data_IF_027908356021
#
_entry.id   IF_027908356021
#
_cell.length_a   1.000
_cell.length_b   1.000
_cell.length_c   1.000
_cell.angle_alpha   90.00
_cell.angle_beta   90.00
_cell.angle_gamma   90.00
#
_symmetry.space_group_name_H-M   'P 1'
#
loop_
_entity.id
_entity.type
_entity.pdbx_description
1 polymer ?
#
# COMPACT_ATOMS: atom_id res chain seq x y z
N UNK A 1 0.53 14.58 -3.59
CA UNK A 1 1.84 13.89 -3.25
C UNK A 1 2.89 14.22 -4.64
N UNK A 2 2.54 14.10 -5.68
CA UNK A 2 3.98 14.71 -6.27
C UNK A 2 4.15 15.66 -6.65
N UNK A 3 2.84 16.90 -6.06
CA UNK A 3 3.05 18.24 -6.32
C UNK A 3 4.12 18.93 -4.96
N UNK A 4 3.73 18.43 -4.08
CA UNK A 4 4.15 18.49 -2.82
C UNK A 4 5.86 17.77 -3.01
N UNK A 5 6.30 16.98 -3.50
CA UNK A 5 7.36 16.54 -3.92
C UNK A 5 7.98 17.51 -4.54
N UNK A 6 7.26 18.10 -5.59
CA UNK A 6 8.20 19.36 -6.37
C UNK A 6 8.43 20.32 -5.57
N UNK A 7 7.16 21.34 -4.74
CA UNK A 7 7.58 21.77 -3.96
C UNK A 7 8.31 21.86 -2.67
N UNK A 8 8.39 21.25 -2.04
CA UNK A 8 9.22 20.98 -0.87
C UNK A 8 9.53 19.71 -0.71
N UNK A 9 10.91 19.05 -1.49
CA UNK A 9 11.13 17.86 -1.84
C UNK A 9 11.86 17.48 -0.73
N UNK A 10 12.92 18.46 0.03
CA UNK A 10 13.26 17.75 1.55
C UNK A 10 12.72 18.25 2.98
N UNK A 11 11.45 18.67 2.85
CA UNK A 11 10.72 18.72 4.03
C UNK A 11 10.40 16.77 4.42
N UNK A 12 9.65 17.02 5.50
CA UNK A 12 9.82 15.57 6.12
C UNK A 12 8.61 15.71 5.74
N UNK A 13 8.00 14.45 5.67
CA UNK A 13 6.73 13.52 4.96
C UNK A 13 6.28 12.98 5.77
N UNK A 14 6.73 12.34 6.65
CA UNK A 14 6.27 10.98 7.74
C UNK A 14 7.64 11.00 8.51
N UNK A 15 7.11 10.86 9.77
CA UNK A 15 7.72 10.24 10.91
C UNK A 15 7.40 8.69 11.24
N UNK A 16 8.39 8.00 11.76
CA UNK A 16 7.87 6.63 12.36
C UNK A 16 8.94 6.17 13.23
N UNK A 17 8.88 6.10 14.30
CA UNK A 17 10.63 5.91 15.53
C UNK A 17 11.01 7.39 15.16
N UNK A 18 12.60 6.31 14.52
CA UNK A 18 13.55 7.41 14.81
C UNK A 18 13.75 7.91 12.96
N UNK A 19 13.26 7.22 12.35
CA UNK A 19 12.96 7.21 11.10
C UNK A 19 12.15 8.29 9.79
N UNK A 20 12.79 8.91 9.19
CA UNK A 20 12.47 10.38 8.72
C UNK A 20 12.25 10.08 6.89
N UNK A 21 11.06 10.16 6.65
CA UNK A 21 11.14 10.39 5.43
C UNK A 21 10.74 11.79 4.41
N UNK A 22 11.68 12.36 3.61
CA UNK A 22 11.23 13.57 3.13
C UNK A 22 9.70 13.13 2.18
N UNK A 23 9.56 14.23 1.66
CA UNK A 23 8.39 13.90 0.52
C UNK A 23 9.08 13.23 -0.93
N UNK A 24 10.19 13.65 -1.37
CA UNK A 24 10.97 13.30 -2.23
C UNK A 24 10.99 11.52 -2.39
N UNK A 25 11.89 11.15 -0.91
CA UNK A 25 12.12 10.11 -1.15
C UNK A 25 10.40 9.24 -0.87
N UNK A 26 9.62 9.50 -0.28
CA UNK A 26 8.19 9.50 -0.19
C UNK A 26 7.64 9.07 -1.53
N UNK A 27 7.54 9.65 -2.16
CA UNK A 27 7.19 9.75 -4.13
C UNK A 27 7.89 9.18 -4.44
N UNK A 28 9.41 8.60 -4.61
CA UNK A 28 10.05 7.54 -5.18
C UNK A 28 9.66 6.69 -4.63
N UNK A 29 9.39 6.69 -3.51
CA UNK A 29 8.53 4.96 -2.72
C UNK A 29 7.63 4.35 -3.69
N UNK A 30 6.10 5.18 -3.52
CA UNK A 30 5.40 5.56 -3.97
C UNK A 30 5.39 4.83 -5.44
N UNK A 31 5.91 5.75 -6.34
CA UNK A 31 6.07 6.02 -7.12
C UNK A 31 6.78 4.00 -7.52
N UNK A 32 7.68 3.57 -7.27
CA UNK A 32 8.04 1.95 -7.15
C UNK A 32 7.33 1.20 -6.94
N UNK A 33 6.61 1.23 -6.27
CA UNK A 33 5.04 0.88 -5.49
C UNK A 33 4.26 0.82 -6.44
N UNK A 34 3.28 1.66 -7.05
CA UNK A 34 2.75 1.73 -8.38
C UNK A 34 3.18 0.99 -9.28
N UNK A 35 4.63 0.99 -9.56
CA UNK A 35 5.07 0.81 -11.04
C UNK A 35 4.77 -1.23 -10.53
N UNK A 36 5.22 -1.19 -9.31
CA UNK A 36 5.52 -2.99 -8.67
C UNK A 36 3.55 -3.59 -9.02
N UNK A 37 2.79 -2.49 -8.71
CA UNK A 37 1.66 -2.97 -8.83
C UNK A 37 0.78 -3.32 -10.11
N UNK A 38 1.19 -2.38 -11.11
CA UNK A 38 1.06 -2.26 -12.46
C UNK A 38 0.94 -3.11 -13.53
N UNK A 39 2.58 -3.98 -12.95
CA UNK A 39 3.32 -4.85 -13.65
C UNK A 39 2.43 -6.32 -12.75
N UNK A 40 1.97 -6.30 -11.93
CA UNK A 40 1.23 -7.22 -11.47
C UNK A 40 -0.44 -7.25 -12.06
N UNK A 41 -0.76 -6.26 -12.50
CA UNK A 41 -2.04 -6.25 -13.13
C UNK A 41 -3.18 -5.43 -12.17
N UNK A 42 -3.10 -4.55 -11.82
CA UNK A 42 -3.60 -3.88 -10.80
C UNK A 42 -3.69 -2.42 -12.18
N UNK A 43 -4.95 -2.46 -12.04
CA UNK A 43 -5.99 -1.38 -13.14
C UNK A 43 -6.91 -0.53 -12.49
N UNK A 44 -6.96 0.48 -12.66
CA UNK A 44 -8.12 1.73 -12.38
C UNK A 44 -9.39 0.97 -11.94
N UNK A 45 -9.93 1.01 -10.79
CA UNK A 45 -11.14 0.45 -10.27
C UNK A 45 -10.92 -0.94 -9.24
N UNK A 46 -9.75 -1.55 -9.25
CA UNK A 46 -9.34 -2.69 -8.72
C UNK A 46 -9.56 -2.89 -7.03
N UNK A 47 -9.32 -3.54 -6.09
CA UNK A 47 -8.96 -3.32 -4.77
C UNK A 47 -7.74 -3.67 -4.39
N UNK A 48 -6.80 -2.98 -3.63
CA UNK A 48 -5.48 -3.16 -3.01
C UNK A 48 -5.93 -3.78 -1.89
N UNK A 49 -5.64 -4.88 -1.34
CA UNK A 49 -6.00 -5.22 0.37
C UNK A 49 -4.70 -4.84 1.00
N UNK A 50 -4.92 -3.78 2.08
CA UNK A 50 -3.39 -3.74 2.95
C UNK A 50 -3.82 -4.34 4.43
N UNK A 51 -2.92 -5.59 4.64
CA UNK A 51 -2.75 -5.91 6.14
C UNK A 51 -1.64 -5.88 6.98
N UNK A 52 -1.36 -4.88 7.52
CA UNK A 52 -0.30 -4.47 8.21
C UNK A 52 -0.41 -3.64 9.41
N UNK A 53 0.60 -3.61 10.27
CA UNK A 53 0.69 -2.72 11.38
C UNK A 53 0.68 -1.19 10.70
N UNK A 54 0.57 0.20 11.68
CA UNK A 54 0.80 1.51 11.00
C UNK A 54 2.37 1.53 10.90
N UNK A 55 2.45 1.26 9.54
CA UNK A 55 4.14 1.64 9.21
C UNK A 55 4.06 2.63 8.09
N UNK A 56 4.98 3.45 7.74
CA UNK A 56 4.85 4.27 6.48
C UNK A 56 4.85 3.30 5.14
N UNK A 57 4.67 2.23 4.91
CA UNK A 57 4.34 1.21 3.91
C UNK A 57 2.53 1.45 3.89
N UNK A 58 2.03 1.99 5.01
CA UNK A 58 0.41 2.14 4.87
C UNK A 58 0.22 3.11 3.76
N UNK A 59 1.05 3.95 3.95
CA UNK A 59 0.73 5.23 3.30
C UNK A 59 1.20 4.80 2.27
N UNK A 60 2.79 4.50 1.59
CA UNK A 60 3.04 4.18 0.37
C UNK A 60 2.00 3.18 -0.56
N UNK A 61 0.87 2.42 0.19
CA UNK A 61 0.09 1.51 -0.46
C UNK A 61 -1.07 2.33 -0.90
N UNK A 62 -1.55 3.27 -0.18
CA UNK A 62 -2.92 4.52 -0.40
C UNK A 62 -2.11 5.21 -1.38
N UNK A 63 -1.25 5.98 -1.26
CA UNK A 63 -1.04 6.96 -2.33
C UNK A 63 -0.53 6.26 -3.64
N UNK A 64 0.13 4.85 -3.85
CA UNK A 64 0.07 3.79 -5.25
C UNK A 64 -0.89 3.32 -5.47
N UNK A 65 -1.90 3.25 -5.00
CA UNK A 65 -3.11 2.53 -5.20
C UNK A 65 -4.19 4.08 -5.89
N UNK A 66 -3.76 5.04 -5.28
CA UNK A 66 -4.31 6.59 -5.55
C UNK A 66 -3.41 6.58 -7.08
N UNK A 67 -2.66 6.35 -7.49
CA UNK A 67 -1.62 6.98 -8.50
C UNK A 67 -2.32 6.09 -9.55
N UNK A 68 -2.43 4.57 -9.42
CA UNK A 68 -2.91 3.95 -10.42
C UNK A 68 -4.41 3.71 -10.37
N UNK A 69 -5.34 5.01 -9.39
CA UNK A 69 -6.88 4.91 -9.38
C UNK A 69 -7.62 3.58 -9.08
N UNK A 70 -6.94 2.62 -8.24
CA UNK A 70 -7.15 1.85 -7.52
C UNK A 70 -7.55 1.95 -5.88
N UNK A 71 -8.42 1.36 -5.30
CA UNK A 71 -9.24 1.23 -4.17
C UNK A 71 -8.40 0.59 -2.97
N UNK A 72 -7.72 1.10 -1.87
CA UNK A 72 -7.09 0.79 -1.33
C UNK A 72 -8.31 0.46 -0.28
N UNK A 73 -8.11 -1.53 0.35
CA UNK A 73 -8.69 -1.85 1.77
C UNK A 73 -8.40 -2.32 2.68
N UNK A 74 -7.63 -0.95 3.79
CA UNK A 74 -6.90 -1.49 4.89
C UNK A 74 -7.80 -3.02 6.13
N UNK A 75 -7.12 -3.55 6.12
CA UNK A 75 -7.56 -4.28 6.66
C UNK A 75 -7.16 -4.59 8.50
N UNK A 76 -7.83 -5.06 9.23
CA UNK A 76 -7.92 -5.09 10.55
C UNK A 76 -6.13 -6.12 10.76
N UNK A 77 -5.65 -6.19 11.81
CA UNK A 77 -4.20 -7.30 11.56
C UNK A 77 -4.79 -8.20 12.88
N UNK A 78 -5.87 -7.63 13.52
CA UNK A 78 -6.21 -8.48 15.11
C UNK A 78 -7.53 -9.27 14.15
N UNK A 79 -7.48 -9.25 13.06
CA UNK A 79 -9.07 -10.20 12.63
C UNK A 79 -8.55 -11.49 12.29
N UNK A 80 -9.34 -13.00 13.08
CA UNK A 80 -8.55 -13.54 12.76
C UNK A 80 -9.00 -14.08 10.99
N UNK A 81 -8.63 -15.61 10.67
CA UNK A 81 -8.59 -15.06 9.08
C UNK A 81 -9.93 -15.89 8.92
N UNK A 82 -10.44 -16.17 9.18
CA UNK A 82 -12.25 -16.21 8.89
C UNK A 82 -12.87 -15.09 8.53
N UNK A 83 -12.53 -13.97 9.24
CA UNK A 83 -12.77 -12.58 9.07
C UNK A 83 -12.38 -11.77 7.89
N UNK A 84 -11.23 -11.96 7.81
CA UNK A 84 -10.23 -11.43 7.30
C UNK A 84 -10.86 -12.04 5.62
N UNK A 85 -10.99 -13.46 5.68
CA UNK A 85 -11.28 -13.87 4.38
C UNK A 85 -12.94 -13.17 3.89
N UNK A 86 -13.91 -13.12 4.86
CA UNK A 86 -15.40 -12.33 4.19
C UNK A 86 -14.97 -10.60 4.43
N UNK A 87 -14.51 -10.17 4.50
CA UNK A 87 -13.79 -8.86 4.33
C UNK A 87 -13.09 -8.68 3.04
N UNK A 88 -12.56 -9.42 2.92
CA UNK A 88 -11.64 -9.88 1.30
C UNK A 88 -12.50 -9.86 0.40
N UNK A 89 -13.35 -10.69 0.37
CA UNK A 89 -14.79 -10.88 -0.21
C UNK A 89 -15.78 -10.15 -0.58
N UNK A 90 -16.52 -9.60 0.15
CA UNK A 90 -17.06 -8.52 0.24
C UNK A 90 -16.46 -7.02 -0.33
N UNK A 91 -15.12 -7.20 -0.24
CA UNK A 91 -14.42 -5.75 -0.99
C UNK A 91 -14.41 -5.75 -2.35
N UNK A 92 -14.86 -7.28 -2.50
CA UNK A 92 -14.11 -7.65 -4.32
C UNK A 92 -12.59 -7.57 -4.65
N UNK A 93 -11.79 -7.71 -3.66
CA UNK A 93 -10.41 -7.79 -3.60
C UNK A 93 -10.01 -8.68 -4.30
N UNK A 94 -9.52 -8.87 -5.49
CA UNK A 94 -8.59 -10.16 -6.12
C UNK A 94 -7.73 -10.85 -5.25
N UNK A 95 -7.65 -12.04 -5.16
CA UNK A 95 -6.98 -12.63 -4.14
C UNK A 95 -5.33 -13.02 -5.61
N UNK A 96 -4.92 -11.69 -5.25
CA UNK A 96 -3.31 -12.33 -6.64
C UNK A 96 -1.70 -12.01 -5.51
N UNK A 97 -1.79 -11.07 -4.34
CA UNK A 97 -1.20 -10.90 -3.72
C UNK A 97 -0.92 -10.27 -2.53
N UNK A 98 -0.62 -9.93 -1.62
CA UNK A 98 -0.16 -9.14 -0.28
C UNK A 98 0.80 -9.13 -0.17
N UNK A 99 1.48 -7.90 0.31
CA UNK A 99 2.83 -7.40 1.33
C UNK A 99 2.66 -7.65 2.58
N UNK A 100 3.03 -8.16 3.54
CA UNK A 100 3.28 -8.17 4.71
C UNK A 100 4.33 -7.29 5.36
N UNK A 101 3.90 -5.87 6.35
CA UNK A 101 4.50 -5.10 6.89
C UNK A 101 5.56 -5.98 7.77
N UNK A 102 7.05 -5.19 7.66
CA UNK A 102 7.59 -6.56 8.15
C UNK A 102 8.35 -7.84 8.52
N UNK A 103 7.59 -8.20 6.79
CA UNK A 103 8.22 -9.22 6.03
C UNK A 103 8.81 -8.77 4.80
N UNK A 104 10.02 -9.38 4.04
CA UNK A 104 10.79 -9.46 2.99
C UNK A 104 9.73 -9.99 1.67
N UNK A 105 9.10 -11.17 2.17
CA UNK A 105 8.24 -11.92 1.73
C UNK A 105 7.05 -11.45 0.92
N UNK A 106 6.45 -11.27 -0.26
CA UNK A 106 5.60 -11.72 -0.79
C UNK A 106 4.30 -12.47 -0.28
N UNK A 107 3.55 -11.92 0.14
CA UNK A 107 2.69 -13.14 0.30
C UNK A 107 1.48 -13.24 -0.86
N UNK A 108 1.67 -14.87 -1.50
CA UNK A 108 0.77 -15.05 -2.09
C UNK A 108 -0.74 -15.43 -1.68
N UNK A 109 -1.67 -15.57 -2.04
CA UNK A 109 -2.75 -15.60 -2.06
C UNK A 109 -3.30 -17.02 -3.06
N UNK A 110 -3.82 -17.82 -2.12
CA UNK A 110 -4.10 -18.62 -3.17
C UNK A 110 -5.40 -18.74 -3.78
N UNK A 111 -5.07 -18.83 -5.33
CA UNK A 111 -6.30 -18.55 -6.08
C UNK A 111 -7.20 -19.19 -5.37
#
# INVERSE_FOLDING_TARGET
MARRARRTPDRAAVFYGNDRLTYAQLHDRVTRLAHGLRGLGVRRGDRVAYLGPNHPAFLEALFAAGTLGAILVPLNTRLAAPELARHLADSGTRPRWRTRCGSTRPWRTAA
#
